data_IF_243851398395
#
_entry.id   IF_243851398395
#
_cell.length_a   1.000
_cell.length_b   1.000
_cell.length_c   1.000
_cell.angle_alpha   90.00
_cell.angle_beta   90.00
_cell.angle_gamma   90.00
#
_symmetry.space_group_name_H-M   'P 1'
#
loop_
_entity.id
_entity.type
_entity.pdbx_description
1 polymer ?
#
# COMPACT_ATOMS: atom_id res chain seq x y z
N UNK A 1 -38.66 21.12 -7.19
CA UNK A 1 -38.95 19.93 -7.60
C UNK A 1 -37.02 19.12 -8.00
N UNK A 2 -36.61 18.77 -7.15
CA UNK A 2 -35.48 17.74 -7.14
C UNK A 2 -34.82 16.68 -8.52
N UNK A 3 -33.97 17.41 -8.72
CA UNK A 3 -34.27 16.91 -10.00
C UNK A 3 -33.58 15.17 -9.30
N UNK A 4 -34.65 14.39 -9.54
CA UNK A 4 -34.46 12.70 -8.93
C UNK A 4 -33.73 12.08 -9.87
N UNK A 5 -32.94 12.89 -10.68
CA UNK A 5 -31.96 11.97 -11.95
C UNK A 5 -30.31 12.44 -11.47
N UNK A 6 -29.90 13.22 -10.57
CA UNK A 6 -28.61 13.65 -9.95
C UNK A 6 -27.90 12.54 -9.34
N UNK A 7 -27.24 11.81 -9.06
CA UNK A 7 -26.15 10.54 -8.49
C UNK A 7 -24.98 11.86 -7.30
N UNK A 8 -25.40 11.36 -6.07
CA UNK A 8 -24.37 11.78 -5.39
C UNK A 8 -23.66 10.59 -4.96
N UNK A 9 -22.38 11.45 -4.83
CA UNK A 9 -21.10 10.44 -4.10
C UNK A 9 -21.27 10.96 -3.11
N UNK A 10 -20.42 10.53 -1.68
CA UNK A 10 -20.21 10.48 -1.01
C UNK A 10 -18.82 10.15 -1.04
N UNK A 11 -17.77 10.77 -0.64
CA UNK A 11 -16.33 9.65 -0.58
C UNK A 11 -15.55 10.05 1.07
N UNK A 12 -15.34 8.59 2.00
CA UNK A 12 -14.88 9.25 3.00
C UNK A 12 -13.70 8.11 3.02
N UNK A 13 -12.36 9.51 3.37
CA UNK A 13 -11.08 9.27 3.30
C UNK A 13 -10.41 8.70 4.18
N UNK A 14 -9.34 7.92 4.62
CA UNK A 14 -8.85 7.38 5.81
C UNK A 14 -9.77 6.87 6.90
N UNK A 15 -10.47 5.67 6.33
CA UNK A 15 -11.77 5.08 7.06
C UNK A 15 -10.98 4.48 8.02
N UNK A 16 -10.15 4.30 8.75
CA UNK A 16 -9.20 3.92 9.88
C UNK A 16 -9.60 4.62 10.76
N UNK A 17 -9.40 6.20 10.55
CA UNK A 17 -9.77 7.40 11.60
C UNK A 17 -11.32 7.21 12.46
N UNK A 18 -11.98 6.88 11.42
CA UNK A 18 -13.92 6.97 11.90
C UNK A 18 -14.17 5.36 12.16
N UNK A 19 -12.97 4.36 12.73
CA UNK A 19 -13.57 3.33 12.62
C UNK A 19 -13.49 2.82 14.46
N UNK A 20 -14.15 1.95 14.78
CA UNK A 20 -14.10 1.56 16.19
C UNK A 20 -12.54 1.25 16.57
N UNK A 21 -11.61 1.06 15.41
CA UNK A 21 -10.55 0.85 16.30
C UNK A 21 -9.81 1.87 15.67
N UNK A 22 -9.99 3.12 15.59
CA UNK A 22 -9.51 4.46 15.41
C UNK A 22 -8.46 4.64 16.68
N UNK A 23 -6.98 5.26 16.18
CA UNK A 23 -6.48 5.66 16.84
C UNK A 23 -6.06 6.75 17.66
N UNK A 24 -7.53 7.58 16.54
CA UNK A 24 -7.10 9.39 17.58
C UNK A 24 -8.22 9.48 18.29
N UNK A 25 -9.57 9.07 18.11
CA UNK A 25 -10.38 8.94 18.61
C UNK A 25 -11.64 7.84 19.40
N UNK A 26 -11.71 7.97 20.83
CA UNK A 26 -12.22 6.84 21.42
C UNK A 26 -13.77 6.63 21.34
N UNK A 27 -14.35 8.03 20.79
CA UNK A 27 -15.86 7.69 20.74
C UNK A 27 -16.63 6.82 19.62
N UNK A 28 -15.74 6.38 18.85
CA UNK A 28 -15.75 5.48 17.53
C UNK A 28 -16.31 4.00 17.92
N UNK A 29 -15.38 3.68 18.86
CA UNK A 29 -15.90 2.55 19.55
C UNK A 29 -17.15 1.97 20.03
N UNK A 30 -17.80 3.22 20.25
CA UNK A 30 -19.37 2.95 20.77
C UNK A 30 -20.02 3.57 19.52
N UNK A 31 -19.92 4.69 18.83
CA UNK A 31 -20.81 5.27 17.60
C UNK A 31 -20.40 4.52 16.17
N UNK A 32 -19.36 3.70 15.85
CA UNK A 32 -18.82 3.19 14.67
C UNK A 32 -20.18 2.69 14.41
N UNK A 33 -21.22 1.76 15.08
CA UNK A 33 -22.24 0.67 14.29
C UNK A 33 -23.82 1.85 14.23
N UNK A 34 -23.51 2.73 15.01
CA UNK A 34 -24.85 3.67 14.82
C UNK A 34 -24.86 4.50 13.58
N UNK A 35 -23.67 5.22 13.38
CA UNK A 35 -23.11 6.12 12.25
C UNK A 35 -23.36 5.50 11.15
N UNK A 36 -22.94 4.07 11.09
CA UNK A 36 -23.17 3.14 9.45
C UNK A 36 -23.82 2.86 9.97
N UNK A 37 -25.07 2.09 10.11
CA UNK A 37 -26.34 2.16 10.33
C UNK A 37 -27.34 3.05 9.03
N UNK A 38 -27.16 4.37 10.46
CA UNK A 38 -27.67 5.37 10.24
C UNK A 38 -27.48 5.53 8.34
N UNK A 39 -25.76 5.48 8.39
CA UNK A 39 -25.59 5.70 6.95
C UNK A 39 -25.87 4.51 5.50
N UNK A 40 -26.30 3.89 5.76
CA UNK A 40 -27.11 2.45 5.00
C UNK A 40 -28.30 2.76 4.96
N UNK A 41 -29.15 2.96 5.83
CA UNK A 41 -30.53 3.63 6.31
C UNK A 41 -30.75 4.48 5.25
N UNK A 42 -30.33 5.87 5.22
CA UNK A 42 -29.98 6.98 4.36
C UNK A 42 -29.92 6.31 2.51
N UNK A 43 -28.87 5.77 2.50
CA UNK A 43 -28.84 5.11 1.10
C UNK A 43 -29.60 4.08 0.41
N UNK A 44 -30.27 3.47 1.52
CA UNK A 44 -31.58 2.58 1.18
C UNK A 44 -33.21 3.10 0.62
N UNK A 45 -33.09 4.84 1.37
CA UNK A 45 -34.05 5.13 0.80
C UNK A 45 -33.83 6.13 -0.11
N UNK A 46 -32.82 6.46 -0.83
CA UNK A 46 -32.10 7.45 -1.97
C UNK A 46 -31.27 6.56 -2.66
N UNK A 47 -31.91 6.14 -3.75
CA UNK A 47 -31.62 4.93 -4.30
C UNK A 47 -30.18 5.68 -5.42
N UNK A 48 -30.15 6.90 -5.45
CA UNK A 48 -29.17 7.83 -5.80
C UNK A 48 -27.86 8.32 -5.36
N UNK A 49 -27.54 7.78 -4.10
CA UNK A 49 -26.65 8.13 -3.05
C UNK A 49 -25.70 6.95 -3.15
N UNK A 50 -24.29 6.49 -3.20
CA UNK A 50 -23.50 5.82 -3.36
C UNK A 50 -22.27 6.51 -2.53
N UNK A 51 -21.68 5.35 -2.00
CA UNK A 51 -20.72 5.65 -0.98
C UNK A 51 -19.44 5.33 -1.26
N UNK A 52 -18.08 6.12 -1.36
CA UNK A 52 -16.55 5.24 -1.54
C UNK A 52 -16.02 5.50 -0.13
N UNK A 53 -15.54 4.56 0.06
CA UNK A 53 -14.53 4.37 1.15
C UNK A 53 -13.20 4.53 0.96
N UNK A 54 -12.08 4.86 1.20
CA UNK A 54 -10.67 4.75 0.98
C UNK A 54 -9.68 4.72 2.44
N UNK A 55 -9.11 4.02 1.87
CA UNK A 55 -7.77 4.10 3.90
C UNK A 55 -6.99 2.91 3.52
N UNK A 56 -6.05 3.18 4.40
CA UNK A 56 -4.51 1.62 3.98
C UNK A 56 -5.64 0.79 5.11
N UNK A 57 -6.23 0.60 5.82
CA UNK A 57 -6.46 -0.65 6.79
C UNK A 57 -8.07 -0.99 6.28
N UNK A 58 -8.30 -1.96 5.84
CA UNK A 58 -9.60 -3.28 5.97
C UNK A 58 -10.43 -3.29 6.53
N UNK A 59 -9.65 -3.44 8.19
CA UNK A 59 -9.64 -4.39 9.19
C UNK A 59 -11.48 -3.71 9.83
N UNK A 60 -11.93 -2.67 9.33
CA UNK A 60 -13.09 -1.85 9.48
C UNK A 60 -13.95 -2.63 8.98
N UNK A 61 -14.24 -2.99 7.58
CA UNK A 61 -14.98 -3.71 6.72
C UNK A 61 -14.94 -5.05 7.09
N UNK A 62 -13.81 -6.16 7.59
CA UNK A 62 -13.64 -7.33 7.38
C UNK A 62 -14.20 -7.56 8.74
N UNK A 63 -13.80 -7.04 9.57
CA UNK A 63 -14.80 -7.70 11.19
C UNK A 63 -16.09 -7.94 10.99
N UNK A 64 -16.75 -8.86 11.35
CA UNK A 64 -17.92 -9.32 10.68
C UNK A 64 -18.90 -8.92 12.18
N UNK A 65 -18.29 -9.25 13.34
CA UNK A 65 -19.15 -8.63 14.43
C UNK A 65 -18.44 -7.77 15.74
N UNK A 66 -18.86 -6.66 16.08
CA UNK A 66 -18.53 -5.37 17.01
C UNK A 66 -19.26 -5.68 18.66
N UNK A 67 -18.24 -6.32 19.59
CA UNK A 67 -18.68 -6.50 21.01
C UNK A 67 -20.30 -6.88 20.86
N UNK A 68 -20.68 -8.33 19.77
CA UNK A 68 -21.59 -8.85 19.61
C UNK A 68 -22.84 -8.51 18.98
N UNK A 69 -22.76 -7.21 18.70
CA UNK A 69 -23.49 -6.34 17.44
C UNK A 69 -22.56 -6.64 16.14
N UNK A 70 -23.58 -6.88 14.70
CA UNK A 70 -23.44 -7.23 13.61
C UNK A 70 -22.65 -6.00 13.24
N UNK A 71 -21.17 -6.13 12.40
CA UNK A 71 -20.61 -4.66 11.72
C UNK A 71 -21.82 -4.29 10.47
N UNK A 72 -22.09 -3.14 10.40
CA UNK A 72 -22.69 -2.78 8.64
C UNK A 72 -22.35 -2.59 8.29
N UNK A 73 -21.01 -2.58 8.08
CA UNK A 73 -20.13 -2.43 7.03
C UNK A 73 -19.65 -3.89 6.01
N UNK A 74 -19.36 -4.63 7.08
CA UNK A 74 -19.39 -6.44 6.50
C UNK A 74 -20.06 -6.62 5.74
N UNK A 75 -19.63 -7.54 4.27
CA UNK A 75 -20.48 -7.84 3.61
C UNK A 75 -21.00 -6.88 3.03
N UNK A 76 -21.38 -5.71 2.89
CA UNK A 76 -21.66 -4.90 2.03
C UNK A 76 -21.34 -3.76 1.08
N UNK A 77 -19.74 -3.72 2.09
CA UNK A 77 -18.79 -2.62 1.09
C UNK A 77 -17.76 -3.85 0.28
N UNK A 78 -17.52 -3.41 -0.52
CA UNK A 78 -16.58 -4.55 -1.85
C UNK A 78 -15.06 -3.79 -1.58
N UNK A 79 -14.22 -4.59 -1.25
CA UNK A 79 -12.81 -3.96 -0.92
C UNK A 79 -12.01 -3.87 -2.26
N UNK A 80 -11.41 -3.34 -2.63
CA UNK A 80 -10.71 -3.16 -4.36
C UNK A 80 -9.45 -2.94 -3.41
N UNK A 81 -8.17 -3.77 -4.06
CA UNK A 81 -7.11 -2.99 -3.88
C UNK A 81 -6.25 -2.33 -5.21
N UNK A 82 -5.51 -0.87 -4.19
CA UNK A 82 -4.85 0.12 -5.75
C UNK A 82 -3.18 -0.99 -5.77
N UNK A 83 -3.28 -1.75 -7.09
CA UNK A 83 -2.19 -2.25 -7.36
C UNK A 83 -1.11 -1.27 -8.05
N UNK A 84 0.01 -1.32 -7.88
CA UNK A 84 1.37 -0.46 -8.07
C UNK A 84 0.96 -0.35 -9.54
N UNK A 85 1.66 0.78 -10.00
CA UNK A 85 1.55 0.75 -11.55
C UNK A 85 2.57 -0.29 -12.67
N UNK A 86 1.81 -0.63 -13.67
CA UNK A 86 2.55 -1.21 -14.96
C UNK A 86 3.91 -0.67 -15.11
N UNK A 87 4.65 -1.54 -15.31
CA UNK A 87 5.85 -1.33 -15.91
C UNK A 87 6.06 0.28 -16.75
N UNK A 88 5.08 -0.29 -18.31
CA UNK A 88 5.15 1.32 -18.58
C UNK A 88 4.85 2.32 -17.97
N UNK A 89 3.38 2.20 -17.30
CA UNK A 89 3.43 3.41 -16.34
C UNK A 89 4.05 3.81 -15.28
N UNK A 90 4.81 3.09 -15.04
CA UNK A 90 6.11 3.37 -14.04
C UNK A 90 7.20 4.04 -15.04
N UNK A 91 7.49 3.56 -15.94
CA UNK A 91 8.43 4.43 -17.13
C UNK A 91 8.08 5.66 -17.18
N UNK A 92 6.56 6.10 -17.67
CA UNK A 92 6.39 6.97 -18.70
C UNK A 92 6.13 8.30 -17.28
N UNK A 93 5.83 7.96 -15.65
CA UNK A 93 5.71 8.67 -14.15
C UNK A 93 7.39 8.62 -14.37
N UNK A 94 8.39 7.91 -14.75
CA UNK A 94 9.54 8.44 -14.12
C UNK A 94 10.20 9.03 -14.74
N UNK A 95 10.26 8.74 -16.21
CA UNK A 95 10.34 10.03 -17.17
C UNK A 95 9.79 11.54 -16.76
N UNK A 96 8.52 11.19 -16.68
CA UNK A 96 7.77 13.02 -16.94
C UNK A 96 8.48 13.51 -15.49
N UNK A 97 8.95 12.51 -14.16
CA UNK A 97 9.16 13.61 -13.03
C UNK A 97 10.84 13.27 -13.48
N UNK A 98 11.56 12.93 -13.85
CA UNK A 98 13.00 13.17 -14.09
C UNK A 98 13.11 14.45 -15.17
N UNK A 99 12.10 14.88 -16.33
CA UNK A 99 12.27 15.92 -16.98
C UNK A 99 11.80 16.90 -16.14
N UNK A 100 11.11 16.95 -15.39
CA UNK A 100 10.63 18.37 -14.37
C UNK A 100 11.90 18.04 -13.63
N UNK A 101 12.64 17.58 -13.14
CA UNK A 101 13.95 17.48 -12.12
C UNK A 101 14.95 17.84 -13.35
N UNK A 102 14.84 18.29 -14.52
CA UNK A 102 16.22 17.92 -15.34
C UNK A 102 17.29 16.58 -15.20
N UNK A 103 16.65 15.57 -14.67
CA UNK A 103 17.25 14.49 -14.53
C UNK A 103 16.63 13.36 -15.98
N UNK A 104 17.87 12.31 -16.47
CA UNK A 104 17.41 11.19 -17.59
C UNK A 104 17.42 9.94 -17.05
N UNK A 105 16.42 9.23 -16.72
CA UNK A 105 17.02 8.20 -17.01
C UNK A 105 17.19 6.91 -17.69
N UNK A 106 17.96 6.54 -17.78
CA UNK A 106 18.08 5.08 -19.08
C UNK A 106 17.27 3.91 -18.26
N UNK A 107 17.36 2.97 -19.52
CA UNK A 107 16.13 1.76 -19.33
C UNK A 107 16.77 0.80 -18.12
N UNK A 108 17.67 0.81 -17.62
CA UNK A 108 17.92 0.20 -17.03
C UNK A 108 17.84 0.81 -15.55
N UNK A 109 18.00 2.19 -15.29
CA UNK A 109 17.51 2.83 -14.51
C UNK A 109 16.19 2.91 -13.67
N UNK A 110 15.49 2.85 -15.10
CA UNK A 110 13.71 2.38 -15.12
C UNK A 110 13.54 1.12 -14.80
N UNK A 111 14.09 0.39 -14.90
CA UNK A 111 13.46 -0.88 -14.95
C UNK A 111 13.79 -1.19 -13.60
N UNK A 112 15.25 -1.03 -13.14
CA UNK A 112 15.80 -1.44 -11.45
C UNK A 112 14.44 -0.97 -10.26
N UNK A 113 14.13 0.94 -10.46
CA UNK A 113 13.03 1.86 -9.81
C UNK A 113 11.96 0.58 -9.36
N UNK A 114 11.34 0.04 -11.17
CA UNK A 114 10.35 -0.57 -11.65
C UNK A 114 9.89 -1.99 -10.58
N UNK A 115 11.16 -2.46 -10.75
CA UNK A 115 11.42 -4.06 -9.99
C UNK A 115 12.08 -3.79 -8.18
N UNK A 116 12.25 -2.96 -8.03
CA UNK A 116 12.62 -2.52 -6.28
C UNK A 116 11.15 -2.71 -5.57
N UNK A 117 10.22 -1.17 -6.39
CA UNK A 117 9.56 -0.54 -5.88
C UNK A 117 7.94 -1.61 -6.24
N UNK A 118 7.70 -2.51 -6.79
CA UNK A 118 6.66 -3.12 -7.68
C UNK A 118 5.38 -1.84 -8.51
N UNK A 119 6.41 -0.90 -9.40
CA UNK A 119 5.43 -0.11 -9.80
C UNK A 119 4.87 1.07 -8.46
N UNK A 120 5.06 1.31 -7.54
CA UNK A 120 4.50 1.73 -6.12
C UNK A 120 4.77 3.39 -6.11
N UNK A 121 3.87 4.46 -6.92
CA UNK A 121 3.54 5.47 -7.32
C UNK A 121 4.81 6.59 -6.35
N UNK A 122 4.54 6.43 -5.19
CA UNK A 122 4.75 6.89 -3.66
C UNK A 122 6.97 6.77 -3.75
N UNK A 123 6.82 5.54 -3.46
CA UNK A 123 8.67 4.93 -3.67
C UNK A 123 9.20 5.46 -4.53
N UNK A 124 8.54 5.22 -5.87
CA UNK A 124 9.51 6.07 -7.19
C UNK A 124 9.35 7.36 -6.95
N UNK A 125 8.79 7.80 -6.65
CA UNK A 125 8.64 8.97 -6.88
C UNK A 125 9.43 10.22 -5.59
N UNK A 126 9.72 9.37 -4.24
CA UNK A 126 10.33 9.35 -2.96
C UNK A 126 12.22 9.35 -3.76
N UNK A 127 11.86 8.20 -4.21
CA UNK A 127 13.47 8.09 -4.83
C UNK A 127 13.46 8.23 -5.78
N UNK A 128 13.32 9.00 -7.02
CA UNK A 128 13.68 9.96 -7.90
C UNK A 128 13.78 11.39 -7.26
N UNK A 129 13.28 11.94 -6.44
CA UNK A 129 13.47 13.20 -5.15
C UNK A 129 14.77 12.74 -4.51
N UNK A 130 14.78 11.45 -4.08
CA UNK A 130 16.83 11.69 -3.52
C UNK A 130 17.43 11.55 -4.38
N UNK A 131 17.10 10.89 -5.22
CA UNK A 131 18.54 11.02 -6.49
C UNK A 131 18.68 12.19 -6.45
N UNK A 132 17.81 12.80 -6.88
CA UNK A 132 17.76 14.45 -7.42
C UNK A 132 18.48 15.05 -6.83
N UNK A 133 18.27 15.21 -5.29
CA UNK A 133 18.92 15.81 -4.32
C UNK A 133 20.27 15.69 -4.46
N UNK A 134 20.70 13.99 -4.62
CA UNK A 134 22.44 14.04 -4.78
C UNK A 134 22.86 14.91 -5.71
N UNK A 135 22.57 15.81 -7.04
CA UNK A 135 22.95 16.33 -7.65
C UNK A 135 22.70 17.59 -7.34
N UNK A 136 23.70 18.75 -7.23
CA UNK A 136 23.62 20.53 -7.06
C UNK A 136 23.03 20.73 -8.02
N UNK A 137 22.79 22.09 -7.67
CA UNK A 137 22.30 23.21 -8.42
C UNK A 137 23.58 23.58 -9.21
N UNK A 138 24.99 23.12 -9.66
CA UNK A 138 25.91 23.74 -10.36
C UNK A 138 26.08 22.66 -11.11
N UNK A 139 25.46 21.88 -11.71
CA UNK A 139 25.34 20.68 -12.63
C UNK A 139 24.53 20.55 -13.64
N UNK A 140 25.30 20.71 -15.23
CA UNK A 140 25.07 20.84 -16.38
C UNK A 140 23.81 19.86 -16.22
N UNK A 141 22.76 20.36 -15.98
CA UNK A 141 21.62 19.33 -16.76
C UNK A 141 20.84 19.44 -18.29
N UNK A 142 19.99 18.06 -18.55
CA UNK A 142 19.97 17.12 -17.91
C UNK A 142 21.29 15.92 -17.72
N UNK A 143 21.05 15.84 -16.69
CA UNK A 143 21.89 14.88 -15.58
C UNK A 143 21.37 13.29 -16.50
N UNK A 144 22.31 12.46 -16.83
CA UNK A 144 21.54 10.99 -17.56
C UNK A 144 22.30 10.18 -16.18
N UNK A 145 20.71 9.66 -15.85
CA UNK A 145 20.81 8.47 -14.41
C UNK A 145 21.42 7.33 -15.03
N UNK A 146 21.66 6.19 -14.47
CA UNK A 146 22.24 4.81 -15.14
C UNK A 146 21.27 4.08 -14.04
N UNK A 147 21.40 2.43 -14.59
CA UNK A 147 21.13 1.32 -13.17
C UNK A 147 22.61 1.48 -12.60
N UNK A 148 23.57 1.67 -12.78
CA UNK A 148 24.91 1.50 -11.79
C UNK A 148 24.38 2.43 -10.76
N UNK A 149 24.65 3.82 -11.31
CA UNK A 149 24.29 4.97 -10.28
C UNK A 149 23.17 4.50 -8.64
N UNK A 150 22.15 4.15 -9.42
CA UNK A 150 20.85 3.71 -8.48
C UNK A 150 21.85 2.18 -7.32
N UNK A 151 22.11 1.31 -7.88
CA UNK A 151 23.00 0.52 -7.41
C UNK A 151 23.79 0.83 -6.44
N UNK A 152 24.52 1.91 -6.59
CA UNK A 152 25.26 2.48 -5.82
C UNK A 152 25.05 3.40 -4.63
N UNK A 153 23.55 4.10 -4.66
CA UNK A 153 22.87 4.56 -3.71
C UNK A 153 21.58 3.78 -2.98
N UNK A 154 21.51 2.86 -3.29
CA UNK A 154 20.59 1.84 -2.62
C UNK A 154 20.62 1.81 -1.69
N UNK A 155 21.30 1.74 -0.57
CA UNK A 155 21.64 1.94 0.91
C UNK A 155 20.77 2.84 1.14
N UNK A 156 21.13 4.23 0.98
CA UNK A 156 21.22 5.45 0.61
C UNK A 156 19.49 5.60 0.78
N UNK A 157 18.94 5.18 -0.08
CA UNK A 157 17.47 5.08 -0.72
C UNK A 157 16.63 4.53 0.15
N UNK A 158 17.33 3.29 0.85
CA UNK A 158 16.59 2.05 1.50
C UNK A 158 16.45 3.80 3.03
N UNK A 159 17.45 3.99 3.01
CA UNK A 159 17.10 4.53 4.80
C UNK A 159 16.50 5.56 4.52
N UNK A 160 16.19 6.74 3.50
CA UNK A 160 15.21 7.50 2.82
C UNK A 160 13.95 6.94 3.12
N UNK A 161 13.74 5.76 2.61
CA UNK A 161 12.41 4.93 2.42
C UNK A 161 11.75 4.39 4.14
N UNK A 162 13.09 4.37 4.48
CA UNK A 162 12.27 3.81 6.37
C UNK A 162 11.58 4.06 7.26
N UNK A 163 11.23 5.20 7.11
CA UNK A 163 10.40 5.88 7.48
C UNK A 163 8.62 5.47 7.20
N UNK A 164 8.56 5.62 5.65
CA UNK A 164 7.57 4.81 5.12
C UNK A 164 7.09 3.55 5.43
N UNK A 165 8.45 2.47 5.25
CA UNK A 165 8.15 1.33 5.22
C UNK A 165 7.80 1.22 6.89
N UNK A 166 8.05 1.77 8.37
CA UNK A 166 7.71 1.36 9.37
C UNK A 166 6.65 1.86 9.55
N UNK A 167 5.52 2.71 9.01
CA UNK A 167 4.36 2.76 9.17
C UNK A 167 3.59 1.62 8.74
N UNK A 168 3.94 1.40 7.22
CA UNK A 168 3.36 -0.15 6.51
C UNK A 168 3.50 -0.91 7.54
N UNK A 169 4.48 -1.28 7.76
CA UNK A 169 4.99 -3.14 8.81
C UNK A 169 4.08 -2.58 10.00
N UNK A 170 4.31 -1.12 10.82
CA UNK A 170 3.72 -1.09 12.14
C UNK A 170 2.21 -1.27 11.73
N UNK A 171 1.46 -1.03 10.82
CA UNK A 171 -0.23 -1.29 10.70
C UNK A 171 -0.07 -3.00 10.33
N UNK A 172 0.58 -3.73 9.34
CA UNK A 172 0.63 -5.28 9.56
C UNK A 172 0.90 -6.09 10.55
N UNK A 173 1.73 -5.37 11.70
CA UNK A 173 1.86 -5.91 12.75
C UNK A 173 0.74 -5.68 13.57
N UNK A 174 0.36 -4.86 13.62
CA UNK A 174 -0.55 -4.54 14.51
C UNK A 174 -2.01 -5.16 14.09
N UNK A 175 -2.78 -4.85 13.07
CA UNK A 175 -3.85 -5.64 12.57
C UNK A 175 -3.51 -6.95 11.62
N UNK A 176 -2.54 -7.68 11.60
CA UNK A 176 -2.95 -8.89 11.01
C UNK A 176 -0.69 -9.24 11.29
N UNK A 177 -1.25 -9.84 12.50
CA UNK A 177 0.38 -10.30 13.66
C UNK A 177 0.95 -11.43 13.08
N UNK A 178 0.06 -12.33 12.79
CA UNK A 178 0.46 -13.39 11.96
C UNK A 178 0.34 -13.65 10.73
N UNK A 179 0.22 -12.64 9.68
CA UNK A 179 0.66 -12.59 7.87
C UNK A 179 1.95 -11.65 8.57
N UNK A 180 2.46 -10.71 9.22
CA UNK A 180 3.80 -10.17 9.43
C UNK A 180 4.35 -11.42 10.07
N UNK A 181 4.59 -12.22 10.44
CA UNK A 181 5.53 -13.30 10.55
C UNK A 181 5.39 -13.73 9.41
N UNK A 182 4.41 -14.09 8.87
CA UNK A 182 4.58 -15.43 7.05
C UNK A 182 5.22 -14.03 6.68
N UNK A 183 5.51 -12.64 6.28
CA UNK A 183 6.48 -12.14 5.63
C UNK A 183 7.51 -11.76 6.03
N UNK A 184 8.17 -12.19 7.63
CA UNK A 184 9.72 -11.75 7.67
C UNK A 184 9.82 -13.37 7.45
N UNK A 185 9.34 -14.45 7.30
CA UNK A 185 9.94 -16.00 7.10
C UNK A 185 10.25 -15.95 5.51
N UNK A 186 9.56 -14.78 4.41
CA UNK A 186 9.68 -15.03 3.55
C UNK A 186 11.11 -14.15 2.79
N UNK A 187 10.94 -13.11 3.58
CA UNK A 187 11.83 -11.77 3.96
C UNK A 187 13.11 -12.36 3.77
N UNK A 188 13.57 -13.32 4.92
CA UNK A 188 14.67 -13.77 5.79
C UNK A 188 15.00 -14.94 4.77
N UNK A 189 14.25 -15.30 3.57
CA UNK A 189 14.59 -16.73 3.09
C UNK A 189 14.08 -17.75 3.66
N UNK A 190 13.62 -18.02 4.75
CA UNK A 190 12.73 -19.55 4.97
C UNK A 190 11.88 -19.37 4.01
N UNK A 191 11.56 -20.00 2.89
CA UNK A 191 10.77 -19.97 1.88
C UNK A 191 10.15 -21.15 2.31
N UNK A 192 10.81 -22.37 2.54
CA UNK A 192 9.71 -23.88 3.06
C UNK A 192 9.22 -23.78 3.65
N UNK A 193 9.59 -22.65 5.11
CA UNK A 193 8.73 -22.59 6.35
C UNK A 193 7.44 -22.05 5.84
N UNK A 194 7.84 -21.02 5.11
CA UNK A 194 6.49 -20.13 4.44
C UNK A 194 5.59 -21.19 3.53
N UNK A 195 5.78 -21.97 2.93
CA UNK A 195 5.02 -22.81 2.31
C UNK A 195 4.12 -23.81 2.92
N UNK A 196 4.67 -24.00 3.70
CA UNK A 196 4.22 -25.04 4.84
C UNK A 196 3.10 -24.79 5.37
N UNK A 197 3.69 -23.77 6.01
CA UNK A 197 2.07 -22.51 6.97
C UNK A 197 1.35 -22.35 6.06
N UNK A 198 1.77 -21.63 4.85
CA UNK A 198 0.56 -20.77 3.76
C UNK A 198 -0.73 -22.33 3.30
N UNK A 199 0.17 -23.24 3.35
CA UNK A 199 -0.74 -24.25 2.82
C UNK A 199 -2.01 -24.49 4.04
N UNK A 200 -1.66 -24.47 5.02
CA UNK A 200 -2.88 -24.62 6.57
C UNK A 200 -3.59 -22.92 6.90
N UNK A 201 -2.96 -22.26 6.66
CA UNK A 201 -3.35 -21.19 7.17
C UNK A 201 -3.37 -19.84 5.82
N UNK A 202 -4.53 -18.73 6.00
CA UNK A 202 -5.21 -18.36 5.16
C UNK A 202 -4.26 -16.76 5.36
N UNK A 203 -3.50 -16.62 6.55
CA UNK A 203 -2.10 -15.80 6.75
C UNK A 203 -1.24 -15.29 5.63
N UNK A 204 -1.71 -14.71 4.97
CA UNK A 204 -1.36 -14.30 3.35
C UNK A 204 -2.27 -13.33 2.73
N UNK A 205 -3.83 -13.54 2.91
CA UNK A 205 -4.14 -12.46 2.17
C UNK A 205 -3.99 -10.97 1.82
N UNK A 206 -3.64 -10.18 2.91
CA UNK A 206 -3.20 -8.78 2.90
C UNK A 206 -2.04 -8.96 1.94
N UNK A 207 -1.08 -9.57 2.61
CA UNK A 207 0.68 -9.51 2.36
C UNK A 207 0.06 -9.76 0.10
N UNK A 208 -0.35 -10.46 -0.05
CA UNK A 208 -1.03 -10.43 -1.67
C UNK A 208 -1.70 -9.38 -2.08
N UNK A 209 -2.15 -8.69 -1.48
CA UNK A 209 -3.50 -7.47 -1.82
C UNK A 209 -2.71 -6.32 -1.41
N UNK A 210 -1.56 -6.08 -0.66
CA UNK A 210 -0.76 -4.92 -0.74
C UNK A 210 0.23 -4.84 -1.70
N UNK A 211 0.58 -5.79 -2.63
CA UNK A 211 1.50 -6.57 -3.29
C UNK A 211 2.84 -6.76 -2.56
N UNK A 212 2.95 -7.34 -1.42
CA UNK A 212 4.20 -7.21 -0.71
C UNK A 212 4.85 -8.66 -1.16
N UNK A 213 4.09 -9.53 -1.32
CA UNK A 213 4.58 -10.84 -1.93
C UNK A 213 3.40 -11.50 -3.18
N UNK A 214 4.60 -12.38 -4.10
CA UNK A 214 4.11 -12.44 -5.27
C UNK A 214 4.24 -13.97 -5.34
N UNK A 215 3.33 -14.81 -6.63
CA UNK A 215 3.30 -15.76 -6.52
C UNK A 215 2.92 -16.60 -8.05
N UNK A 216 4.18 -16.54 -8.71
CA UNK A 216 3.96 -17.51 -10.40
C UNK A 216 4.01 -18.46 -10.61
N UNK A 217 3.38 -19.44 -11.38
CA UNK A 217 3.25 -20.47 -11.74
C UNK A 217 4.31 -21.21 -11.86
N UNK A 218 4.36 -22.17 -11.09
CA UNK A 218 5.84 -22.72 -11.21
C UNK A 218 7.09 -22.50 -10.81
N UNK A 219 6.82 -21.67 -9.93
CA UNK A 219 7.93 -20.91 -8.92
C UNK A 219 7.27 -20.22 -7.33
N UNK A 220 8.33 -20.72 -6.75
CA UNK A 220 7.79 -20.57 -5.00
C UNK A 220 7.62 -19.09 -5.00
N UNK A 221 6.71 -19.23 -3.84
CA UNK A 221 6.77 -17.21 -3.40
C UNK A 221 7.55 -16.68 -2.67
N UNK A 222 7.55 -14.84 -3.34
CA UNK A 222 8.65 -14.32 -3.51
C UNK A 222 8.21 -13.27 -2.78
N UNK A 223 9.08 -12.18 -2.37
CA UNK A 223 9.19 -10.84 -2.39
C UNK A 223 8.88 -9.91 -2.90
N UNK A 224 7.44 -9.91 -3.67
CA UNK A 224 7.51 -8.91 -4.48
C UNK A 224 7.82 -7.39 -4.95
N UNK A 225 8.30 -6.72 -3.72
CA UNK A 225 8.64 -5.44 -2.96
C UNK A 225 9.94 -5.07 -2.43
N UNK A 226 10.78 -5.60 -3.75
CA UNK A 226 12.11 -6.07 -2.39
C UNK A 226 12.73 -4.57 -1.38
N UNK A 227 12.76 -3.87 -1.94
CA UNK A 227 12.79 -2.92 -0.53
C UNK A 227 12.23 -3.11 0.98
N UNK A 228 10.93 -3.34 0.78
CA UNK A 228 10.29 -4.00 1.68
C UNK A 228 10.53 -5.13 2.71
N UNK A 229 10.96 -6.16 1.93
CA UNK A 229 11.51 -7.47 2.20
C UNK A 229 13.18 -6.74 2.99
N UNK A 230 13.83 -6.09 2.60
CA UNK A 230 15.17 -5.80 2.75
C UNK A 230 14.96 -5.00 4.28
N UNK A 231 14.02 -4.17 4.50
CA UNK A 231 13.64 -3.66 5.37
C UNK A 231 13.16 -4.48 6.77
N UNK A 232 12.52 -5.40 6.43
CA UNK A 232 12.19 -6.60 7.50
C UNK A 232 13.25 -7.20 7.80
N UNK A 233 14.00 -7.76 6.71
CA UNK A 233 15.21 -8.52 7.31
C UNK A 233 16.33 -7.95 7.69
N UNK A 234 16.33 -6.21 7.99
CA UNK A 234 17.26 -5.38 8.36
C UNK A 234 16.75 -5.34 10.33
N UNK A 235 15.55 -6.06 10.66
CA UNK A 235 14.91 -6.00 12.25
C UNK A 235 14.60 -4.44 12.95
N UNK A 236 14.40 -3.23 11.30
CA UNK A 236 14.03 -2.12 11.99
C UNK A 236 12.83 -1.79 11.81
N UNK A 237 11.84 -3.34 11.98
CA UNK A 237 10.55 -2.80 11.88
C UNK A 237 9.95 -2.91 13.68
#
# INVERSE_FOLDING_TARGET
ASDRNQKIIIMFDEIEYISFKSPLDAHWKTEFIDFWQTIWSVQSLHRNLVFILSGVNPSAIETDTINGVQNPLFSIVQSEYLHGLTEDESKNMIRTLGRRMGLKFDVDAVKLLYDQFNGHPMLIRLACSYINRQYGNDVNRPVTIKGSDIKSMQNDIDVELAYYFKHVVSEIQKFYPEEYEMFELLASGQTADFIELSAITEYTKHLYSYGLIGRESGRPPFVKMPVAGRYVAMGLA
#
